data_IF_150954331097
#
_entry.id   IF_150954331097
#
_cell.length_a   1.000
_cell.length_b   1.000
_cell.length_c   1.000
_cell.angle_alpha   90.00
_cell.angle_beta   90.00
_cell.angle_gamma   90.00
#
_symmetry.space_group_name_H-M   'P 1'
#
loop_
_entity.id
_entity.type
_entity.pdbx_description
1 polymer ?
#
# COMPACT_ATOMS: atom_id res chain seq x y z
N UNK A 1 11.87 38.48 -41.31
CA UNK A 1 12.78 37.68 -41.01
C UNK A 1 13.53 38.38 -39.74
N UNK A 2 12.85 37.63 -38.36
CA UNK A 2 13.38 36.32 -38.30
C UNK A 2 14.49 36.41 -37.94
N UNK A 3 15.23 35.51 -36.52
CA UNK A 3 14.64 35.48 -35.18
C UNK A 3 16.08 35.25 -34.47
N UNK A 4 15.93 35.61 -33.11
CA UNK A 4 17.21 35.28 -31.95
C UNK A 4 16.38 35.03 -30.42
N UNK A 5 15.97 34.16 -30.19
CA UNK A 5 15.24 33.86 -28.66
C UNK A 5 15.43 35.00 -27.32
N UNK A 6 14.38 34.58 -26.95
CA UNK A 6 14.44 34.96 -25.51
C UNK A 6 15.13 33.59 -24.45
N UNK A 7 16.25 33.49 -23.55
CA UNK A 7 16.57 33.01 -22.69
C UNK A 7 15.11 32.64 -21.87
N UNK A 8 15.08 30.97 -21.75
CA UNK A 8 13.50 30.76 -20.78
C UNK A 8 14.33 29.63 -19.85
N UNK A 9 15.26 30.12 -18.57
CA UNK A 9 15.84 29.52 -17.60
C UNK A 9 14.81 29.50 -16.56
N UNK A 10 13.81 28.79 -16.61
CA UNK A 10 12.64 29.01 -15.69
C UNK A 10 13.15 27.93 -14.91
N UNK A 11 13.00 27.27 -13.76
CA UNK A 11 13.00 26.20 -13.06
C UNK A 11 11.28 26.25 -12.90
N UNK A 12 11.40 25.08 -13.00
CA UNK A 12 9.93 23.80 -13.48
C UNK A 12 8.90 23.98 -12.25
N UNK A 13 7.99 24.76 -12.10
CA UNK A 13 7.56 24.65 -10.79
C UNK A 13 6.94 23.44 -10.66
N UNK A 14 7.10 22.52 -9.42
CA UNK A 14 6.62 21.32 -9.44
C UNK A 14 5.20 21.72 -9.09
N UNK A 15 4.53 21.28 -9.56
CA UNK A 15 2.98 21.37 -9.59
C UNK A 15 2.88 20.35 -8.82
N UNK A 16 2.17 21.10 -7.56
CA UNK A 16 2.64 20.93 -6.04
C UNK A 16 1.08 19.46 -6.65
N UNK A 17 1.71 18.42 -6.88
CA UNK A 17 0.11 17.26 -6.32
C UNK A 17 -0.57 17.59 -4.80
N UNK A 18 -1.96 17.43 -5.34
CA UNK A 18 -2.82 17.73 -3.87
C UNK A 18 -2.47 17.02 -2.76
N UNK A 19 -2.00 17.63 -1.76
CA UNK A 19 -0.84 16.72 -0.55
C UNK A 19 -2.20 16.48 0.51
N UNK A 20 -3.17 16.46 -0.18
CA UNK A 20 -4.71 15.97 0.86
C UNK A 20 -5.06 14.83 0.56
N UNK A 21 -5.45 14.33 -0.75
CA UNK A 21 -6.04 13.14 -1.47
C UNK A 21 -5.62 12.17 -0.89
N UNK A 22 -4.12 11.94 -1.12
CA UNK A 22 -3.06 10.37 -1.25
C UNK A 22 -3.72 9.89 0.12
N UNK A 23 -3.35 10.41 0.98
CA UNK A 23 -3.43 9.49 2.61
C UNK A 23 -4.54 8.68 2.53
N UNK A 24 -6.10 9.38 1.86
CA UNK A 24 -6.85 8.87 2.18
C UNK A 24 -7.91 7.29 1.66
N UNK A 25 -7.29 8.01 0.29
CA UNK A 25 -7.21 6.89 -0.33
C UNK A 25 -6.45 5.82 -0.51
N UNK A 26 -5.46 5.22 0.75
CA UNK A 26 -4.96 3.53 0.87
C UNK A 26 -5.34 2.80 1.18
N UNK A 27 -7.17 3.24 2.04
CA UNK A 27 -8.09 1.86 2.88
C UNK A 27 -8.99 1.12 2.10
N UNK A 28 -8.84 -0.34 2.07
CA UNK A 28 -10.13 -0.84 1.15
C UNK A 28 -11.74 -0.23 1.38
N UNK A 29 -12.10 0.15 0.18
CA UNK A 29 -13.36 0.51 0.19
C UNK A 29 -14.24 -0.09 1.00
N UNK A 30 -15.08 0.72 1.75
CA UNK A 30 -16.26 -0.05 2.85
C UNK A 30 -16.81 -1.00 2.40
N UNK A 31 -17.19 -1.05 1.07
CA UNK A 31 -18.08 -2.38 0.65
C UNK A 31 -17.12 -3.89 0.90
N UNK A 32 -16.08 -3.76 0.72
CA UNK A 32 -15.23 -5.20 1.02
C UNK A 32 -14.91 -5.11 2.37
N UNK A 33 -15.39 -4.68 3.40
CA UNK A 33 -15.09 -4.53 4.73
C UNK A 33 -16.80 -5.78 5.13
N UNK A 34 -17.52 -5.49 5.34
CA UNK A 34 -18.77 -6.02 5.32
C UNK A 34 -19.05 -7.92 4.82
N UNK A 35 -18.35 -8.22 3.66
CA UNK A 35 -17.74 -9.56 2.99
C UNK A 35 -16.77 -10.26 4.47
N UNK A 36 -16.08 -9.33 4.41
CA UNK A 36 -14.40 -9.39 5.39
C UNK A 36 -15.33 -9.74 6.87
N UNK A 37 -16.11 -8.67 7.35
CA UNK A 37 -16.45 -9.13 8.87
C UNK A 37 -17.55 -10.50 8.38
N UNK A 38 -18.16 -10.72 7.29
CA UNK A 38 -18.90 -11.43 7.31
C UNK A 38 -18.36 -12.97 7.75
N UNK A 39 -19.18 -13.66 8.77
CA UNK A 39 -18.26 -15.10 9.05
C UNK A 39 -17.75 -14.95 10.52
N UNK A 40 -17.51 -13.89 10.63
CA UNK A 40 -17.26 -13.65 12.39
C UNK A 40 -18.17 -12.82 13.07
N UNK A 41 -18.01 -13.19 14.60
CA UNK A 41 -19.06 -13.07 15.35
C UNK A 41 -18.43 -11.55 16.10
N UNK A 42 -18.54 -10.79 15.69
CA UNK A 42 -17.99 -9.20 16.10
C UNK A 42 -19.35 -8.30 16.48
N UNK A 43 -19.34 -8.51 18.07
CA UNK A 43 -20.67 -8.10 18.63
C UNK A 43 -20.72 -6.74 19.68
N UNK A 44 -19.05 -6.61 19.62
CA UNK A 44 -18.69 -5.48 21.16
C UNK A 44 -17.29 -4.85 20.58
N UNK A 45 -16.69 -3.83 21.27
CA UNK A 45 -15.49 -3.46 20.88
C UNK A 45 -14.44 -4.35 21.37
N UNK A 46 -14.84 -5.34 22.33
CA UNK A 46 -13.91 -6.34 22.85
C UNK A 46 -13.30 -7.31 21.17
N UNK A 47 -14.62 -7.71 20.53
CA UNK A 47 -14.84 -8.46 19.75
C UNK A 47 -14.10 -7.74 18.48
N UNK A 48 -14.27 -6.66 17.79
CA UNK A 48 -13.79 -6.42 16.98
C UNK A 48 -12.24 -5.91 17.26
N UNK A 49 -11.99 -5.56 18.46
CA UNK A 49 -10.50 -4.85 18.52
C UNK A 49 -9.86 -6.50 18.56
N UNK A 50 -10.05 -7.43 18.72
CA UNK A 50 -9.54 -8.72 18.55
C UNK A 50 -9.74 -9.10 16.87
N UNK A 51 -10.30 -9.46 16.33
CA UNK A 51 -10.65 -9.28 14.93
C UNK A 51 -9.62 -8.52 14.26
N UNK A 52 -9.32 -7.00 14.71
CA UNK A 52 -8.99 -6.26 13.65
C UNK A 52 -7.35 -6.39 14.10
N UNK A 53 -6.62 -6.59 15.77
CA UNK A 53 -5.71 -7.14 15.72
C UNK A 53 -5.21 -8.14 15.29
N UNK A 54 -5.74 -9.23 14.93
CA UNK A 54 -5.48 -10.62 14.00
C UNK A 54 -5.60 -10.32 12.90
N UNK A 55 -6.55 -9.63 12.12
CA UNK A 55 -6.18 -9.01 10.76
C UNK A 55 -4.97 -8.15 10.38
N UNK A 56 -4.51 -6.97 10.90
CA UNK A 56 -3.58 -6.30 11.10
C UNK A 56 -2.36 -7.08 11.26
N UNK A 57 -2.19 -8.29 11.83
CA UNK A 57 -1.08 -8.86 12.39
C UNK A 57 -0.99 -9.72 10.78
N UNK A 58 -1.82 -10.54 10.21
CA UNK A 58 -2.07 -11.45 9.05
C UNK A 58 -1.42 -10.88 7.95
N UNK A 59 -2.65 -9.68 7.38
CA UNK A 59 -2.61 -8.55 6.04
C UNK A 59 -1.30 -7.76 6.13
N UNK A 60 -1.51 -6.69 6.94
CA UNK A 60 -0.45 -5.55 6.95
C UNK A 60 0.92 -6.29 6.99
N UNK A 61 1.19 -6.78 9.17
CA UNK A 61 2.83 -6.81 9.32
C UNK A 61 3.33 -8.12 8.07
N UNK A 62 2.54 -8.88 7.94
CA UNK A 62 3.21 -10.37 7.62
C UNK A 62 3.49 -9.94 6.30
N UNK A 63 2.54 -9.44 5.36
CA UNK A 63 2.44 -9.03 3.97
C UNK A 63 2.75 -7.93 3.58
N UNK A 64 1.78 -6.85 3.89
CA UNK A 64 2.02 -5.42 3.06
C UNK A 64 3.39 -4.99 3.42
N UNK A 65 3.93 -4.90 4.80
CA UNK A 65 5.10 -4.16 5.46
C UNK A 65 6.40 -4.70 4.63
N UNK A 66 6.40 -5.87 4.98
CA UNK A 66 7.58 -5.90 3.92
C UNK A 66 7.91 -6.22 2.36
N UNK A 67 6.58 -6.02 1.88
CA UNK A 67 6.15 -5.99 0.86
C UNK A 67 6.26 -4.35 -0.13
N UNK A 68 6.19 -3.38 0.76
CA UNK A 68 6.58 -2.22 0.42
C UNK A 68 7.44 -2.13 0.44
N UNK A 69 8.64 -2.70 1.99
CA UNK A 69 9.86 -2.03 1.92
C UNK A 69 10.23 -2.75 0.43
N UNK A 70 10.46 -4.13 0.29
CA UNK A 70 11.54 -4.85 -1.03
C UNK A 70 10.93 -4.00 -1.97
N UNK A 71 9.46 -3.42 -2.92
CA UNK A 71 9.16 -2.53 -3.40
C UNK A 71 10.03 -1.08 -3.55
N UNK A 72 10.24 -0.69 -2.05
CA UNK A 72 11.23 0.74 -1.78
C UNK A 72 12.38 0.34 -2.31
N UNK A 73 12.80 -0.40 -2.02
CA UNK A 73 14.49 -1.16 -2.07
C UNK A 73 14.60 -1.73 -3.33
N UNK A 74 13.37 -2.19 -4.30
CA UNK A 74 13.73 -2.64 -5.80
C UNK A 74 13.60 -0.99 -6.36
N UNK A 75 12.92 -0.14 -6.74
CA UNK A 75 12.68 1.32 -7.06
C UNK A 75 14.00 1.87 -6.91
N UNK A 76 14.62 1.81 -5.30
CA UNK A 76 16.36 2.39 -5.64
C UNK A 76 17.54 1.84 -5.93
N UNK A 77 16.71 0.29 -6.46
CA UNK A 77 17.97 -0.21 -7.38
C UNK A 77 17.51 0.01 -9.11
N UNK A 78 16.68 0.68 -9.26
CA UNK A 78 15.86 0.76 -10.49
C UNK A 78 15.97 -0.80 -11.41
N UNK A 79 15.35 -1.41 -10.38
CA UNK A 79 14.77 -3.38 -10.37
C UNK A 79 13.72 -2.96 -10.57
N UNK A 80 13.43 -2.76 -12.27
CA UNK A 80 11.86 -3.47 -12.15
C UNK A 80 11.48 -4.88 -12.37
N UNK A 81 12.52 -5.66 -12.66
CA UNK A 81 12.08 -7.18 -12.75
C UNK A 81 12.15 -7.78 -11.40
N UNK A 82 12.79 -7.34 -10.45
CA UNK A 82 12.21 -7.23 -8.80
C UNK A 82 10.92 -7.16 -8.54
N UNK A 83 10.78 -5.94 -8.67
CA UNK A 83 9.49 -5.37 -8.92
C UNK A 83 8.21 -6.19 -9.24
N UNK A 84 8.28 -6.57 -10.64
CA UNK A 84 7.17 -7.33 -11.10
C UNK A 84 7.35 -8.97 -10.95
N UNK A 85 8.41 -9.57 -10.33
CA UNK A 85 8.19 -10.26 -9.53
C UNK A 85 7.54 -10.74 -8.48
N UNK A 86 8.05 -9.26 -7.37
CA UNK A 86 7.42 -9.46 -6.33
C UNK A 86 5.76 -9.14 -6.37
N UNK A 87 5.31 -8.36 -7.52
CA UNK A 87 4.19 -8.37 -7.08
C UNK A 87 3.35 -9.92 -8.17
N UNK A 88 3.76 -10.64 -8.75
CA UNK A 88 3.63 -11.65 -9.10
C UNK A 88 3.53 -12.88 -8.06
N UNK A 89 4.79 -12.58 -6.95
CA UNK A 89 4.71 -13.30 -5.68
C UNK A 89 3.26 -12.93 -5.37
N UNK A 90 3.27 -11.39 -5.02
CA UNK A 90 1.86 -11.13 -3.95
C UNK A 90 0.72 -12.04 -4.25
N UNK A 91 0.82 -11.86 -5.94
CA UNK A 91 -0.33 -12.41 -6.38
C UNK A 91 -1.08 -14.19 -5.79
N UNK A 92 -0.04 -14.60 -5.39
CA UNK A 92 -0.04 -16.17 -4.99
C UNK A 92 -0.24 -16.29 -3.41
N UNK A 93 -0.38 -15.18 -2.79
CA UNK A 93 -1.05 -14.71 -1.32
C UNK A 93 -2.37 -15.24 -1.11
N UNK A 94 -2.89 -16.28 -0.20
CA UNK A 94 -4.19 -16.04 -0.29
C UNK A 94 -4.96 -14.82 0.98
N UNK A 95 -5.72 -14.15 -0.03
CA UNK A 95 -6.62 -13.11 0.29
C UNK A 95 -7.99 -13.33 -0.30
N UNK A 96 -8.89 -12.48 0.80
CA UNK A 96 -10.16 -12.63 0.11
C UNK A 96 -10.20 -11.58 -1.52
N UNK A 97 -11.22 -12.21 -2.41
CA UNK A 97 -11.04 -11.90 -3.62
C UNK A 97 -11.51 -10.15 -3.88
N UNK A 98 -12.55 -9.73 -2.97
CA UNK A 98 -12.86 -8.21 -2.54
C UNK A 98 -11.51 -7.55 -2.51
N UNK A 99 -10.91 -7.73 -1.31
CA UNK A 99 -9.68 -7.50 -0.69
C UNK A 99 -8.86 -7.31 -1.79
N UNK A 100 -8.53 -8.52 -2.41
CA UNK A 100 -7.50 -8.21 -3.27
C UNK A 100 -8.20 -7.45 -4.97
N UNK A 101 -8.87 -7.41 -5.19
CA UNK A 101 -9.63 -6.74 -6.23
C UNK A 101 -9.88 -4.96 -6.01
N UNK A 102 -9.50 -4.43 -4.81
CA UNK A 102 -9.58 -3.46 -4.04
C UNK A 102 -8.34 -2.71 -3.88
N UNK A 103 -7.23 -3.65 -3.71
CA UNK A 103 -6.13 -3.58 -3.32
C UNK A 103 -5.28 -3.22 -4.90
N UNK A 104 -5.75 -3.98 -5.56
CA UNK A 104 -5.47 -3.55 -7.19
C UNK A 104 -6.00 -2.45 -7.98
N UNK A 105 -6.68 -2.41 -7.83
CA UNK A 105 -7.93 -0.85 -8.25
C UNK A 105 -7.15 0.13 -7.48
N UNK A 106 -6.85 0.46 -6.17
CA UNK A 106 -6.15 1.48 -5.70
C UNK A 106 -4.93 1.63 -5.54
N UNK A 107 -4.27 0.42 -6.17
CA UNK A 107 -2.78 0.18 -6.41
C UNK A 107 -2.49 1.16 -8.43
N UNK A 108 -3.76 0.25 -9.23
CA UNK A 108 -3.67 0.79 -10.38
C UNK A 108 -4.03 2.45 -10.58
N UNK A 109 -4.60 2.67 -9.67
CA UNK A 109 -5.04 4.05 -9.96
C UNK A 109 -4.22 4.83 -9.21
N UNK A 110 -3.04 4.62 -8.41
CA UNK A 110 -2.00 5.42 -7.86
C UNK A 110 -1.00 5.81 -9.22
N UNK A 111 -0.83 4.30 -9.68
CA UNK A 111 0.43 4.09 -10.87
C UNK A 111 0.31 5.09 -11.89
N UNK A 112 -1.34 5.31 -12.29
CA UNK A 112 -1.47 6.18 -12.98
C UNK A 112 -1.15 7.84 -13.08
N UNK A 113 -1.21 8.11 -11.34
CA UNK A 113 -0.86 8.99 -11.27
C UNK A 113 0.73 9.48 -11.41
N UNK A 114 1.24 8.52 -11.94
CA UNK A 114 2.80 8.56 -11.35
C UNK A 114 3.04 8.86 -13.25
N UNK A 115 2.40 8.83 -14.11
CA UNK A 115 2.55 8.97 -15.65
C UNK A 115 3.50 10.28 -16.00
N UNK A 116 3.29 11.34 -15.16
CA UNK A 116 4.20 12.63 -15.46
C UNK A 116 5.89 12.49 -14.39
N UNK A 117 6.08 11.21 -13.71
CA UNK A 117 7.14 11.03 -13.22
C UNK A 117 7.92 9.58 -14.27
N UNK A 118 7.87 9.66 -14.85
CA UNK A 118 8.02 8.41 -16.31
C UNK A 118 9.62 8.11 -16.20
N UNK A 119 10.12 9.58 -15.85
CA UNK A 119 11.60 9.63 -16.24
C UNK A 119 12.34 8.54 -15.27
N UNK A 120 11.84 7.97 -14.56
CA UNK A 120 12.92 6.34 -14.13
C UNK A 120 12.13 4.87 -15.11
N UNK A 121 13.72 4.51 -15.35
CA UNK A 121 13.39 3.61 -16.28
C UNK A 121 12.38 2.41 -15.72
N UNK A 122 12.66 1.87 -14.16
CA UNK A 122 11.86 1.09 -13.51
C UNK A 122 10.35 1.15 -13.36
N UNK A 123 10.19 2.64 -13.38
CA UNK A 123 8.72 2.72 -13.61
C UNK A 123 7.85 2.49 -14.62
N UNK A 124 8.62 2.99 -15.32
CA UNK A 124 8.32 2.77 -17.34
C UNK A 124 8.45 1.60 -17.42
N UNK A 125 8.90 0.15 -16.55
CA UNK A 125 9.18 -0.63 -16.96
C UNK A 125 7.55 -1.31 -16.45
N UNK A 126 7.93 -1.46 -15.23
CA UNK A 126 6.78 -1.68 -14.19
C UNK A 126 5.28 -1.27 -14.39
N UNK A 127 5.05 -0.33 -15.26
CA UNK A 127 3.95 0.56 -15.91
C UNK A 127 3.28 -0.59 -17.16
N UNK A 128 4.55 -1.00 -18.01
CA UNK A 128 4.37 -1.27 -19.04
C UNK A 128 3.78 -3.04 -18.89
N UNK A 129 4.53 -3.63 -17.97
CA UNK A 129 4.23 -4.53 -17.12
C UNK A 129 2.73 -4.64 -16.69
N UNK A 130 2.05 -4.04 -16.36
CA UNK A 130 0.97 -3.98 -15.56
C UNK A 130 -0.01 -3.66 -16.51
N UNK A 131 0.21 -3.09 -17.67
CA UNK A 131 -0.72 -2.41 -18.65
C UNK A 131 -0.58 -3.92 -19.97
N UNK A 132 0.65 -4.97 -19.64
CA UNK A 132 0.39 -6.04 -20.58
C UNK A 132 -0.46 -7.11 -19.81
N UNK A 133 -0.74 -6.98 -18.21
CA UNK A 133 -1.12 -8.11 -17.47
C UNK A 133 -0.14 -8.91 -17.04
N UNK A 134 1.17 -8.40 -17.00
CA UNK A 134 2.48 -9.40 -16.54
C UNK A 134 2.41 -9.16 -15.16
N UNK A 135 1.73 -7.97 -14.35
CA UNK A 135 1.86 -7.85 -13.34
C UNK A 135 0.70 -7.25 -13.13
N UNK A 136 -0.06 -7.27 -11.44
CA UNK A 136 -1.36 -6.99 -11.29
C UNK A 136 -1.37 -5.35 -11.03
N UNK A 137 -0.25 -4.70 -9.91
CA UNK A 137 -0.24 -3.71 -10.16
C UNK A 137 -1.07 -3.28 -8.14
N UNK A 138 -0.25 -4.36 -7.28
CA UNK A 138 -0.85 -4.17 -6.19
C UNK A 138 -0.70 -2.76 -5.23
N UNK A 139 -1.60 -2.16 -4.63
CA UNK A 139 -0.82 -1.45 -3.59
C UNK A 139 0.02 -1.50 -3.03
N UNK A 140 0.59 -2.30 -1.90
CA UNK A 140 1.75 -2.78 -1.28
C UNK A 140 2.83 -2.35 -1.62
N UNK A 141 3.42 -2.86 -3.19
CA UNK A 141 4.16 -2.61 -4.59
C UNK A 141 3.86 -1.33 -4.57
N UNK A 142 3.01 -0.20 -5.36
CA UNK A 142 2.99 0.76 -5.66
C UNK A 142 2.96 1.70 -4.69
N UNK A 143 2.71 1.56 -3.56
CA UNK A 143 2.87 2.14 -2.24
C UNK A 143 4.48 2.45 -1.82
N UNK A 144 5.41 1.05 -2.20
CA UNK A 144 6.68 1.14 -2.01
C UNK A 144 7.25 2.35 -3.19
N UNK A 145 7.50 1.80 -4.72
CA UNK A 145 7.69 2.68 -5.06
C UNK A 145 7.34 4.73 -5.18
N UNK A 146 5.76 4.76 -4.24
CA UNK A 146 5.53 5.82 -3.96
C UNK A 146 6.61 6.20 -3.65
N UNK A 147 6.98 6.22 -2.25
CA UNK A 147 7.75 6.10 -0.58
C UNK A 147 9.13 6.61 -1.25
N UNK A 148 9.46 5.77 -2.58
CA UNK A 148 10.94 5.77 -3.12
C UNK A 148 10.70 7.36 -3.82
N UNK A 149 9.80 7.35 -4.62
CA UNK A 149 9.75 8.32 -6.05
C UNK A 149 9.51 9.75 -5.28
N UNK A 150 8.77 10.28 -3.63
CA UNK A 150 8.54 11.49 -3.28
C UNK A 150 9.55 11.45 -1.98
N UNK A 151 10.92 10.59 -1.96
CA UNK A 151 11.94 10.37 -0.54
C UNK A 151 11.18 10.64 0.80
N UNK A 152 10.11 9.66 0.99
CA UNK A 152 9.66 9.89 1.82
C UNK A 152 10.27 8.46 2.80
N UNK A 153 10.83 9.03 4.03
CA UNK A 153 11.48 7.77 4.95
C UNK A 153 10.58 6.45 4.83
N UNK A 154 11.21 5.50 4.31
CA UNK A 154 10.37 4.26 4.98
C UNK A 154 9.87 3.95 5.84
N UNK A 155 10.37 4.00 7.11
CA UNK A 155 9.95 3.87 8.23
C UNK A 155 8.61 4.90 8.72
N UNK A 156 8.71 5.68 8.07
CA UNK A 156 7.27 6.68 8.26
C UNK A 156 6.82 6.53 7.76
N UNK A 157 6.50 6.19 6.09
CA UNK A 157 5.95 5.30 5.21
C UNK A 157 5.22 4.29 5.66
N UNK A 158 5.55 3.34 6.17
CA UNK A 158 5.27 1.88 6.40
C UNK A 158 4.61 1.99 7.84
N UNK A 159 4.72 3.32 8.48
CA UNK A 159 3.98 3.59 9.84
C UNK A 159 2.63 4.38 9.78
N UNK A 160 2.46 5.11 8.53
CA UNK A 160 1.62 5.57 7.81
C UNK A 160 0.43 4.66 7.48
N UNK A 161 1.49 4.25 6.34
CA UNK A 161 0.34 2.95 5.69
C UNK A 161 -0.57 1.80 6.81
N UNK A 162 0.25 1.60 8.00
CA UNK A 162 -0.09 0.75 8.64
C UNK A 162 -1.64 1.09 9.60
N UNK A 163 -1.18 2.66 9.87
CA UNK A 163 -2.32 3.29 10.50
C UNK A 163 -3.48 3.56 10.08
N UNK A 164 -3.50 4.03 8.83
CA UNK A 164 -4.19 4.45 7.70
C UNK A 164 -5.40 3.35 7.33
N UNK A 165 -4.29 2.18 7.01
CA UNK A 165 -4.64 0.71 7.04
C UNK A 165 -5.88 0.23 8.11
N UNK A 166 -5.70 0.68 8.85
CA UNK A 166 -6.28 0.10 10.61
C UNK A 166 -7.40 1.00 10.10
N UNK A 167 -7.15 2.44 10.55
CA UNK A 167 -8.36 3.26 10.65
C UNK A 167 -8.92 3.23 9.78
N UNK A 168 -9.04 3.26 8.18
CA UNK A 168 -10.10 2.79 7.63
C UNK A 168 -10.96 1.56 7.46
N UNK A 169 -10.21 0.45 8.05
CA UNK A 169 -11.16 -1.00 8.70
C UNK A 169 -11.87 -0.54 9.97
N UNK A 170 -11.23 0.09 10.93
CA UNK A 170 -11.79 0.48 12.11
C UNK A 170 -13.09 1.15 12.32
N UNK A 171 -12.67 2.64 11.43
CA UNK A 171 -14.14 3.53 11.35
C UNK A 171 -15.71 2.88 10.95
N UNK A 172 -15.22 1.95 9.70
CA UNK A 172 -16.23 1.83 9.27
C UNK A 172 -17.18 0.41 10.12
N UNK A 173 -15.96 -0.47 11.07
CA UNK A 173 -16.76 -1.44 11.49
C UNK A 173 -17.06 -1.18 12.72
N UNK A 174 -16.86 -0.04 13.57
CA UNK A 174 -17.39 0.38 15.08
C UNK A 174 -18.40 0.99 14.51
N UNK A 175 -19.20 1.47 12.95
CA UNK A 175 -20.22 2.40 12.49
C UNK A 175 -20.98 1.28 12.66
N UNK A 176 -20.76 -0.19 11.92
CA UNK A 176 -21.48 -1.07 12.19
C UNK A 176 -22.02 -1.78 12.91
N UNK A 177 -21.50 -2.07 14.13
CA UNK A 177 -21.77 -2.04 15.85
C UNK A 177 -22.15 -1.18 16.29
N UNK A 178 -22.40 0.16 15.64
CA UNK A 178 -22.86 1.15 16.59
C UNK A 178 -21.77 1.97 17.99
N UNK A 179 -20.71 1.37 17.71
CA UNK A 179 -19.57 2.49 18.61
C UNK A 179 -19.43 3.69 18.56
N UNK A 180 -19.73 4.08 19.53
CA UNK A 180 -19.48 5.86 19.74
C UNK A 180 -17.90 6.15 18.99
N UNK A 181 -18.09 7.54 19.03
CA UNK A 181 -16.69 8.11 18.28
C UNK A 181 -15.39 7.67 19.72
N UNK A 182 -15.49 8.20 20.78
CA UNK A 182 -14.59 7.32 21.92
C UNK A 182 -14.06 6.56 22.05
N UNK A 183 -14.96 5.70 22.13
CA UNK A 183 -14.83 3.89 21.94
C UNK A 183 -13.88 3.60 20.85
N UNK A 184 -13.90 3.89 19.57
CA UNK A 184 -13.56 3.98 17.88
C UNK A 184 -12.19 4.56 18.24
N UNK A 185 -11.75 5.73 18.50
CA UNK A 185 -10.58 6.26 18.71
C UNK A 185 -10.15 5.57 19.86
N UNK A 186 -10.51 4.90 21.04
CA UNK A 186 -9.49 4.73 21.91
C UNK A 186 -9.20 3.20 21.52
N UNK A 187 -9.94 1.94 20.63
CA UNK A 187 -9.38 1.09 20.22
C UNK A 187 -8.71 1.47 18.46
N UNK A 188 -8.73 2.58 17.87
CA UNK A 188 -7.44 2.58 17.10
C UNK A 188 -6.02 3.21 17.29
N UNK A 189 -6.15 4.08 18.71
CA UNK A 189 -4.88 3.98 19.83
C UNK A 189 -4.45 2.58 20.09
N UNK A 190 -4.95 2.07 20.32
CA UNK A 190 -4.47 0.75 21.21
C UNK A 190 -4.08 -0.42 20.27
N UNK A 191 -4.59 -0.03 19.06
CA UNK A 191 -4.27 -1.01 18.34
C UNK A 191 -2.89 -0.72 17.47
N UNK A 192 -2.75 0.82 16.56
CA UNK A 192 -1.63 1.26 16.54
C UNK A 192 -0.51 1.91 17.33
N UNK A 193 -0.31 1.46 18.78
CA UNK A 193 0.39 1.56 20.13
C UNK A 193 1.70 0.20 19.18
N UNK A 194 1.44 -0.76 18.72
CA UNK A 194 1.62 -1.78 18.50
C UNK A 194 2.41 -1.65 17.50
N UNK A 195 1.69 -1.11 16.20
CA UNK A 195 1.85 -0.70 14.98
C UNK A 195 4.00 -0.35 14.98
N UNK A 196 4.04 0.30 16.00
CA UNK A 196 5.78 0.72 16.14
C UNK A 196 6.69 -0.93 15.83
N UNK A 197 6.45 -1.19 17.16
CA UNK A 197 6.94 -2.68 17.03
C UNK A 197 7.02 -3.70 16.15
N UNK A 198 5.96 -3.67 15.13
CA UNK A 198 5.47 -4.07 14.11
C UNK A 198 6.24 -4.36 12.74
N UNK A 199 6.50 -2.44 12.42
CA UNK A 199 7.33 -1.78 12.21
C UNK A 199 8.32 -2.31 11.94
N UNK A 200 9.01 -1.87 12.82
CA UNK A 200 11.03 -2.61 13.23
C UNK A 200 10.80 -3.86 12.70
N UNK A 201 9.86 -4.49 13.43
CA UNK A 201 10.13 -6.17 12.91
C UNK A 201 9.94 -6.26 11.46
N UNK A 202 9.86 -5.62 10.86
CA UNK A 202 9.30 -5.79 9.45
C UNK A 202 10.50 -5.53 8.55
N UNK A 203 11.02 -4.16 9.33
CA UNK A 203 12.45 -4.03 8.49
C UNK A 203 13.78 -4.79 8.18
N UNK A 204 13.33 -5.85 9.16
CA UNK A 204 14.40 -6.87 9.45
C UNK A 204 14.09 -8.26 8.82
N UNK A 205 12.89 -8.73 8.88
CA UNK A 205 12.29 -9.71 7.77
C UNK A 205 13.04 -10.01 6.58
N UNK A 206 13.71 -11.37 6.20
CA UNK A 206 14.13 -11.71 4.73
C UNK A 206 13.45 -11.60 4.14
N UNK A 207 13.17 -11.59 2.80
CA UNK A 207 12.83 -12.04 1.61
C UNK A 207 13.23 -13.63 1.78
N UNK A 208 11.61 -14.43 1.59
CA UNK A 208 12.19 -15.85 1.07
C UNK A 208 12.38 -15.91 -0.07
N UNK A 209 13.32 -16.61 -0.84
CA UNK A 209 13.92 -16.82 -2.38
C UNK A 209 12.51 -17.22 -2.78
N UNK A 210 12.02 -17.05 -3.67
CA UNK A 210 10.76 -17.46 -4.38
C UNK A 210 11.49 -18.97 -4.49
N UNK A 211 11.11 -19.46 -3.96
CA UNK A 211 11.57 -21.13 -4.48
C UNK A 211 10.95 -21.11 -6.02
N UNK A 212 11.98 -21.77 -6.47
CA UNK A 212 11.69 -22.13 -8.02
C UNK A 212 11.11 -23.17 -8.09
N UNK A 213 9.57 -22.98 -8.36
CA UNK A 213 8.47 -24.41 -8.87
C UNK A 213 9.33 -24.86 -9.65
N UNK A 214 9.99 -25.84 -9.43
CA UNK A 214 9.95 -27.09 -10.16
C UNK A 214 9.10 -27.86 -10.97
N UNK A 215 8.79 -27.47 -12.12
CA UNK A 215 8.13 -28.45 -12.99
C UNK A 215 8.62 -29.92 -12.73
N UNK A 216 7.67 -30.60 -12.27
CA UNK A 216 7.41 -32.02 -12.03
C UNK A 216 6.43 -32.26 -13.00
#
# INVERSE_FOLDING_TARGET
MDSRQPDDTRPLRATAMPSRSLADGFCAPAGELHSTLAGHRIVDAESLRSFLAAWLEQNIVRVDLPIIRWAYESAARNDANGLIALDQHLSTYPSQPGLRAASTRIGQQKLQGFAPLKGHTFLRRYHAAVESGQATGHNAIVYGIYLFLFSIPLREGLLSYGYQTLKGFAEPASAAIRLDHRQTQSLIEQLSANLTKQVEGSLTVKREPASAVSNS
#
